data_IF_810013935564
#
_entry.id   IF_810013935564
#
_cell.length_a   1.000
_cell.length_b   1.000
_cell.length_c   1.000
_cell.angle_alpha   90.00
_cell.angle_beta   90.00
_cell.angle_gamma   90.00
#
_symmetry.space_group_name_H-M   'P 1'
#
loop_
_entity.id
_entity.type
_entity.pdbx_description
1 polymer ?
#
# COMPACT_ATOMS: atom_id res chain seq x y z
N UNK A 1 0.80 17.87 24.68
CA UNK A 1 -0.65 17.66 24.65
C UNK A 1 -0.66 16.28 24.08
N UNK A 2 0.01 15.01 24.82
CA UNK A 2 -0.24 13.77 24.05
C UNK A 2 -1.38 13.70 24.36
N UNK A 3 -2.47 13.61 22.95
CA UNK A 3 -3.81 13.27 22.59
C UNK A 3 -3.70 11.31 22.80
N UNK A 4 -4.00 10.68 23.52
CA UNK A 4 -4.12 9.40 23.71
C UNK A 4 -5.48 8.96 22.87
N UNK A 5 -4.86 8.89 21.79
CA UNK A 5 -6.31 7.98 21.03
C UNK A 5 -5.96 7.00 21.13
N UNK A 6 -7.50 6.35 21.48
CA UNK A 6 -7.77 4.86 22.01
C UNK A 6 -7.40 3.87 21.18
N UNK A 7 -7.19 2.93 21.47
CA UNK A 7 -6.71 1.49 20.71
C UNK A 7 -7.56 1.32 19.93
N UNK A 8 -8.53 1.05 20.04
CA UNK A 8 -9.85 0.79 18.87
C UNK A 8 -9.75 1.97 17.49
N UNK A 9 -9.26 3.27 17.85
CA UNK A 9 -9.23 4.05 16.57
C UNK A 9 -8.06 3.75 15.93
N UNK A 10 -6.92 3.25 16.59
CA UNK A 10 -5.35 2.70 15.73
C UNK A 10 -5.56 1.85 14.92
N UNK A 11 -6.24 0.65 15.41
CA UNK A 11 -6.14 -0.79 14.95
C UNK A 11 -7.84 -0.53 13.50
N UNK A 12 -8.61 0.70 13.49
CA UNK A 12 -9.43 1.59 12.75
C UNK A 12 -8.89 1.57 11.54
N UNK A 13 -8.22 2.33 11.85
CA UNK A 13 -7.53 3.01 10.47
C UNK A 13 -6.39 2.29 10.09
N UNK A 14 -5.39 1.59 10.53
CA UNK A 14 -5.08 0.28 10.34
C UNK A 14 -5.30 -0.54 9.25
N UNK A 15 -6.67 -1.32 9.64
CA UNK A 15 -7.06 -2.16 9.08
C UNK A 15 -8.06 -1.28 7.89
N UNK A 16 -8.64 0.13 8.09
CA UNK A 16 -8.95 0.78 6.85
C UNK A 16 -7.92 0.88 5.81
N UNK A 17 -6.93 1.14 6.01
CA UNK A 17 -5.57 1.29 5.34
C UNK A 17 -5.07 -0.17 4.58
N UNK A 18 -5.29 -0.79 5.41
CA UNK A 18 -5.05 -2.37 4.43
C UNK A 18 -6.26 -2.86 3.72
N UNK A 19 -7.81 -2.41 4.45
CA UNK A 19 -8.48 -2.91 2.99
C UNK A 19 -8.36 -1.77 1.78
N UNK A 20 -8.18 -0.86 2.03
CA UNK A 20 -7.80 0.54 0.74
C UNK A 20 -6.87 -0.48 -0.39
N UNK A 21 -5.73 -0.57 0.31
CA UNK A 21 -4.84 -1.62 -0.59
C UNK A 21 -5.24 -2.73 -1.15
N UNK A 22 -6.23 -3.82 -0.88
CA UNK A 22 -6.34 -5.17 -0.92
C UNK A 22 -7.38 -4.94 -2.12
N UNK A 23 -8.17 -4.03 -1.84
CA UNK A 23 -9.46 -3.65 -2.42
C UNK A 23 -9.03 -2.94 -3.48
N UNK A 24 -7.66 -2.30 -3.80
CA UNK A 24 -7.30 -1.09 -4.80
C UNK A 24 -6.27 -2.21 -5.80
N UNK A 25 -5.95 -3.28 -5.32
CA UNK A 25 -5.16 -4.42 -6.25
C UNK A 25 -6.38 -5.21 -6.67
N UNK A 26 -7.28 -5.72 -6.03
CA UNK A 26 -8.28 -6.48 -6.22
C UNK A 26 -9.22 -6.12 -7.47
N UNK A 27 -9.30 -4.68 -7.74
CA UNK A 27 -9.92 -4.17 -8.19
C UNK A 27 -9.47 -3.81 -10.14
N UNK A 28 -7.93 -4.28 -9.67
CA UNK A 28 -7.11 -3.91 -10.62
C UNK A 28 -7.67 -5.13 -12.09
N UNK A 29 -7.73 -6.38 -11.27
CA UNK A 29 -7.60 -7.42 -12.50
C UNK A 29 -8.85 -7.19 -13.42
N UNK A 30 -10.33 -7.20 -13.23
CA UNK A 30 -11.38 -6.75 -14.05
C UNK A 30 -11.01 -5.54 -14.81
N UNK A 31 -10.34 -4.88 -14.62
CA UNK A 31 -9.83 -3.32 -15.35
C UNK A 31 -8.88 -3.75 -16.26
N UNK A 32 -8.35 -4.45 -16.05
CA UNK A 32 -7.43 -4.67 -17.22
C UNK A 32 -7.78 -4.74 -19.03
N UNK A 33 -8.74 -5.20 -18.94
CA UNK A 33 -8.93 -5.25 -20.48
C UNK A 33 -8.81 -3.90 -20.77
N UNK A 34 -9.76 -3.00 -19.80
CA UNK A 34 -10.46 -1.82 -19.86
C UNK A 34 -9.26 -0.43 -20.35
N UNK A 35 -7.79 -1.14 -19.45
CA UNK A 35 -6.84 -0.56 -19.73
C UNK A 35 -6.39 -0.54 -20.91
N UNK A 36 -6.20 -2.31 -21.68
CA UNK A 36 -5.95 -2.37 -22.67
C UNK A 36 -6.36 -1.30 -23.95
N UNK A 37 -7.58 -1.64 -23.75
CA UNK A 37 -8.73 -0.57 -24.62
C UNK A 37 -8.23 0.48 -24.94
N UNK A 38 -7.92 1.25 -23.44
CA UNK A 38 -8.08 2.75 -23.28
C UNK A 38 -6.83 3.56 -24.15
N UNK A 39 -5.67 2.74 -23.71
CA UNK A 39 -4.34 2.64 -23.85
C UNK A 39 -3.67 2.08 -25.24
N UNK A 40 -4.69 1.53 -25.89
CA UNK A 40 -4.35 0.15 -27.46
C UNK A 40 -2.97 -0.61 -27.06
N UNK A 41 -3.12 -1.05 -25.86
CA UNK A 41 -1.71 -1.68 -25.69
C UNK A 41 -2.22 -3.22 -25.38
N UNK A 42 -1.05 -3.81 -26.17
CA UNK A 42 -1.21 -5.42 -25.63
C UNK A 42 -1.28 -5.98 -24.38
N UNK A 43 -1.15 -7.39 -24.25
CA UNK A 43 -1.86 -8.24 -23.33
C UNK A 43 -0.06 -8.20 -22.29
N UNK A 44 0.81 -7.79 -22.68
CA UNK A 44 2.41 -8.03 -22.41
C UNK A 44 3.01 -6.52 -21.37
N UNK A 45 2.07 -5.69 -22.23
CA UNK A 45 2.32 -4.15 -21.28
C UNK A 45 1.41 -4.10 -20.36
N UNK A 46 -0.01 -4.88 -20.41
CA UNK A 46 -1.03 -5.01 -19.36
C UNK A 46 -0.20 -5.40 -18.64
N UNK A 47 0.50 -6.59 -18.24
CA UNK A 47 1.12 -7.55 -17.42
C UNK A 47 2.08 -6.28 -16.64
N UNK A 48 2.58 -5.78 -16.91
CA UNK A 48 3.54 -4.63 -16.34
C UNK A 48 2.81 -4.23 -15.28
N UNK A 49 1.81 -3.57 -15.45
CA UNK A 49 0.90 -2.94 -14.39
C UNK A 49 0.46 -3.71 -13.52
N UNK A 50 0.56 -5.22 -13.19
CA UNK A 50 0.30 -5.96 -11.77
C UNK A 50 2.03 -6.37 -11.42
N UNK A 51 2.78 -6.54 -12.43
CA UNK A 51 3.93 -7.11 -12.37
C UNK A 51 4.95 -5.80 -11.33
N UNK A 52 4.66 -4.38 -12.21
CA UNK A 52 5.14 -3.20 -11.20
C UNK A 52 4.54 -3.66 -9.76
N UNK A 53 3.41 -3.20 -9.57
CA UNK A 53 2.75 -3.65 -8.07
C UNK A 53 3.51 -4.36 -7.58
N UNK A 54 3.78 -5.51 -7.81
CA UNK A 54 4.19 -6.57 -7.13
C UNK A 54 5.45 -6.67 -6.50
N UNK A 55 6.58 -6.11 -7.81
CA UNK A 55 7.53 -6.37 -7.91
C UNK A 55 7.98 -5.24 -6.76
N UNK A 56 7.33 -4.03 -6.65
CA UNK A 56 7.96 -3.07 -5.83
C UNK A 56 7.40 -3.15 -4.45
N UNK A 57 6.24 -4.12 -4.26
CA UNK A 57 6.23 -3.79 -3.20
C UNK A 57 6.69 -5.55 -2.39
N UNK A 58 7.41 -6.24 -3.34
CA UNK A 58 8.18 -7.51 -2.38
C UNK A 58 9.62 -7.08 -1.78
N UNK A 59 10.08 -6.04 -2.90
CA UNK A 59 11.44 -5.32 -2.38
C UNK A 59 11.04 -4.34 -1.47
N UNK A 60 9.99 -3.67 -1.47
CA UNK A 60 9.96 -2.74 0.01
C UNK A 60 10.01 -3.56 0.94
N UNK A 61 9.35 -4.38 1.53
CA UNK A 61 8.94 -5.29 2.09
C UNK A 61 9.77 -5.83 3.44
N UNK A 62 10.81 -6.12 2.97
CA UNK A 62 11.99 -6.51 3.81
C UNK A 62 12.99 -5.10 3.82
N UNK A 63 12.73 -4.27 3.30
CA UNK A 63 13.22 -2.47 3.81
C UNK A 63 12.50 -1.83 4.86
N UNK A 64 11.54 -2.06 5.19
CA UNK A 64 10.43 -1.79 5.89
C UNK A 64 10.58 -1.83 7.31
N UNK A 65 11.29 -2.93 7.85
CA UNK A 65 11.77 -3.69 9.07
C UNK A 65 12.92 -2.71 9.69
N UNK A 66 13.97 -2.63 8.50
CA UNK A 66 15.20 -1.97 9.12
C UNK A 66 15.04 -0.21 9.07
N UNK A 67 13.36 0.43 7.79
CA UNK A 67 13.44 2.04 8.15
C UNK A 67 12.32 1.77 9.50
N UNK A 68 11.53 1.46 9.79
CA UNK A 68 10.83 1.06 10.98
C UNK A 68 11.57 1.57 12.32
N UNK A 69 12.74 1.25 12.30
CA UNK A 69 13.70 1.16 13.47
C UNK A 69 14.54 2.86 13.57
N UNK A 70 14.64 3.11 12.36
CA UNK A 70 15.42 4.51 12.37
C UNK A 70 14.43 5.20 12.35
N UNK A 71 13.12 5.32 11.39
CA UNK A 71 12.22 6.44 11.27
C UNK A 71 10.99 6.70 12.28
N UNK A 72 10.95 4.79 13.18
CA UNK A 72 9.65 4.87 14.15
C UNK A 72 8.52 4.55 12.88
N UNK A 73 7.68 3.48 13.48
CA UNK A 73 6.59 3.13 12.80
C UNK A 73 5.33 4.01 12.19
N UNK A 74 5.30 4.18 13.38
CA UNK A 74 3.71 5.37 13.00
C UNK A 74 4.33 6.90 11.91
N UNK A 75 5.24 7.38 12.06
CA UNK A 75 6.02 8.09 11.23
C UNK A 75 5.85 7.20 9.47
N UNK A 76 6.53 6.46 9.72
CA UNK A 76 6.71 5.34 8.47
C UNK A 76 5.51 4.83 7.98
N UNK A 77 4.86 4.69 8.91
CA UNK A 77 3.42 4.27 8.36
C UNK A 77 2.37 5.46 7.28
N UNK A 78 2.76 6.63 8.11
CA UNK A 78 2.13 7.91 7.21
C UNK A 78 2.78 7.95 6.08
N UNK A 79 3.95 7.65 5.97
CA UNK A 79 5.08 7.92 4.57
C UNK A 79 4.36 7.13 3.58
N UNK A 80 3.79 5.78 3.99
CA UNK A 80 3.08 5.33 3.30
C UNK A 80 1.69 5.34 2.36
N UNK A 81 0.92 6.12 3.58
CA UNK A 81 -0.07 6.38 3.22
C UNK A 81 -0.54 7.35 2.41
N UNK A 82 0.39 8.24 2.63
CA UNK A 82 0.88 9.54 1.86
C UNK A 82 1.23 9.28 -0.03
N UNK A 83 2.19 8.56 0.50
CA UNK A 83 2.62 7.39 -1.02
C UNK A 83 1.66 6.62 -1.92
N UNK A 84 0.62 5.94 -1.16
CA UNK A 84 -0.07 5.51 -1.66
C UNK A 84 -1.63 6.35 -2.43
N UNK A 85 -1.68 7.32 -1.38
CA UNK A 85 -2.34 8.40 -1.78
C UNK A 85 -1.77 9.77 -3.87
N UNK A 86 -0.83 9.74 -3.16
CA UNK A 86 0.36 10.02 -4.20
C UNK A 86 0.01 9.30 -5.26
N UNK A 87 0.08 8.03 -5.33
CA UNK A 87 0.50 6.87 -6.58
C UNK A 87 -1.39 7.00 -7.20
N UNK A 88 -2.14 7.10 -6.14
CA UNK A 88 -3.51 6.64 -6.25
C UNK A 88 -3.93 7.95 -7.35
N UNK A 89 -3.49 9.24 -6.97
CA UNK A 89 -3.98 10.52 -7.57
C UNK A 89 -2.96 10.71 -9.07
N UNK A 90 -1.79 9.84 -9.20
CA UNK A 90 -0.83 9.75 -10.71
C UNK A 90 -1.99 8.56 -11.27
N UNK A 91 -2.27 7.85 -11.01
CA UNK A 91 -3.17 6.58 -11.67
C UNK A 91 -4.50 7.70 -12.01
N UNK A 92 -5.26 7.88 -11.50
CA UNK A 92 -6.03 8.57 -11.85
C UNK A 92 -6.04 9.92 -12.98
N UNK A 93 -4.81 10.69 -12.63
CA UNK A 93 -4.22 11.74 -13.76
C UNK A 93 -3.52 11.20 -14.85
N UNK A 94 -3.29 9.74 -14.99
CA UNK A 94 -2.68 8.91 -15.95
C UNK A 94 -3.28 9.22 -17.38
N UNK A 95 -2.03 9.67 -18.45
CA UNK A 95 -2.58 10.27 -20.03
C UNK A 95 -2.10 8.93 -20.82
N UNK A 96 -1.12 8.29 -19.79
CA UNK A 96 -0.41 7.50 -20.79
C UNK A 96 0.09 6.58 -19.88
N UNK A 97 0.40 4.89 -20.51
CA UNK A 97 0.40 3.47 -19.76
C UNK A 97 1.76 3.47 -18.94
N UNK A 98 2.74 4.71 -19.38
CA UNK A 98 4.41 4.36 -18.40
C UNK A 98 3.46 5.26 -17.22
N UNK A 99 2.21 6.13 -17.11
CA UNK A 99 2.12 6.74 -15.21
C UNK A 99 1.69 6.05 -15.04
N UNK A 100 0.51 5.25 -15.41
CA UNK A 100 -0.31 4.10 -14.66
C UNK A 100 0.78 3.35 -14.48
N UNK A 101 1.93 2.53 -14.74
CA UNK A 101 2.82 1.46 -14.79
C UNK A 101 3.65 2.21 -13.11
N UNK A 102 3.95 3.36 -13.44
CA UNK A 102 4.61 3.85 -12.57
C UNK A 102 3.51 4.49 -10.96
N UNK A 103 2.50 4.96 -11.37
CA UNK A 103 1.54 5.23 -10.42
C UNK A 103 1.58 3.51 -9.55
N UNK A 104 1.57 2.52 -10.32
CA UNK A 104 1.66 0.88 -9.62
C UNK A 104 2.79 1.05 -8.92
N UNK A 105 3.79 1.17 -9.02
CA UNK A 105 5.32 0.92 -8.85
C UNK A 105 5.20 1.53 -7.32
N UNK A 106 4.98 2.90 -7.58
CA UNK A 106 4.95 3.82 -6.19
C UNK A 106 3.38 3.12 -5.33
N UNK A 107 2.72 2.98 -5.73
CA UNK A 107 1.46 2.42 -5.05
C UNK A 107 1.87 0.91 -4.32
N UNK A 108 2.78 -0.19 -5.36
CA UNK A 108 3.62 -1.07 -4.03
C UNK A 108 4.24 -0.50 -3.11
N UNK A 109 5.62 0.48 -3.75
CA UNK A 109 6.22 0.95 -2.36
C UNK A 109 5.78 0.90 -1.20
N UNK A 110 4.45 1.91 -1.28
CA UNK A 110 3.67 1.93 -0.11
C UNK A 110 2.94 1.33 0.60
N UNK A 111 2.62 -0.32 -0.19
CA UNK A 111 1.90 -1.19 0.24
C UNK A 111 2.87 -1.82 1.03
N UNK A 112 3.91 -2.16 0.39
CA UNK A 112 5.26 -2.91 1.13
C UNK A 112 5.44 -2.17 2.52
N UNK A 113 5.34 -0.78 2.46
CA UNK A 113 5.51 -0.18 3.95
C UNK A 113 4.40 -0.21 4.51
N UNK A 114 3.32 -0.16 4.53
CA UNK A 114 2.44 -0.26 5.09
C UNK A 114 1.76 -1.74 5.22
N UNK A 115 1.68 -2.70 5.13
CA UNK A 115 1.51 -4.12 5.14
C UNK A 115 1.82 -4.68 6.23
N UNK A 116 3.61 -4.62 6.53
CA UNK A 116 4.34 -5.30 7.52
C UNK A 116 4.04 -4.29 8.82
N UNK A 117 4.40 -3.05 8.85
CA UNK A 117 3.92 -2.19 9.80
C UNK A 117 2.56 -1.81 10.43
N UNK A 118 1.40 -2.29 9.76
CA UNK A 118 0.28 -2.62 10.02
C UNK A 118 0.17 -3.70 10.89
N UNK A 119 0.78 -4.91 11.22
CA UNK A 119 0.78 -5.96 12.06
C UNK A 119 1.46 -5.88 12.85
N UNK A 120 2.97 -4.98 12.89
CA UNK A 120 3.36 -5.04 14.05
C UNK A 120 3.04 -4.08 14.96
N UNK A 121 2.03 -2.62 14.58
CA UNK A 121 1.50 -1.62 15.09
C UNK A 121 0.45 -2.60 15.86
N UNK A 122 -0.38 -3.55 15.37
CA UNK A 122 -1.62 -4.17 16.11
C UNK A 122 -1.11 -4.94 17.17
N UNK A 123 0.18 -5.44 17.07
CA UNK A 123 1.01 -6.35 17.68
C UNK A 123 1.07 -5.32 19.04
N UNK A 124 1.60 -4.25 18.60
CA UNK A 124 2.19 -3.20 19.59
C UNK A 124 1.22 -2.96 20.67
N UNK A 125 -0.02 -2.72 20.20
CA UNK A 125 -1.49 -2.65 20.92
C UNK A 125 -1.75 -3.54 21.70
N UNK A 126 -1.82 -4.60 20.97
CA UNK A 126 -2.35 -5.81 21.88
C UNK A 126 -1.20 -5.98 23.03
N UNK A 127 -1.59 -6.65 24.84
CA UNK A 127 -0.73 -6.94 25.26
C UNK A 127 -0.33 -8.51 24.54
N UNK A 128 0.39 -9.45 25.70
CA UNK A 128 0.97 -10.62 25.03
C UNK A 128 -0.27 -11.55 25.58
N UNK A 129 -1.06 -11.33 26.72
CA UNK A 129 -2.21 -12.16 27.11
C UNK A 129 -3.16 -11.66 25.90
N UNK A 130 -3.67 -10.79 25.33
CA UNK A 130 -4.41 -10.57 24.63
C UNK A 130 -4.63 -11.63 23.35
N UNK A 131 -3.31 -11.74 23.03
CA UNK A 131 -3.04 -12.39 21.55
C UNK A 131 -3.22 -13.75 21.48
N UNK A 132 -4.08 -14.38 22.55
CA UNK A 132 -4.27 -15.90 22.97
C UNK A 132 -5.37 -16.18 22.96
N UNK A 133 -6.27 -15.68 22.42
CA UNK A 133 -7.74 -15.13 23.10
C UNK A 133 -8.68 -14.74 21.74
#
# INVERSE_FOLDING_TARGET
MSVKVPRSWVVINVLLGTLTVSLSNSSLNPALPTFMEAFQIGPLLATWIVAGFMTSMGMTMPLTSFLSQRIGRKRLYLWGVALFVGGSLLGALASSIALVITARVVQGVASGLMIPLSLAIIFSVYEKHERAA
#
